data_IF_225981111017
#
_entry.id   IF_225981111017
#
_cell.length_a   1.000
_cell.length_b   1.000
_cell.length_c   1.000
_cell.angle_alpha   90.00
_cell.angle_beta   90.00
_cell.angle_gamma   90.00
#
_symmetry.space_group_name_H-M   'P 1'
#
loop_
_entity.id
_entity.type
_entity.pdbx_description
1 polymer ?
#
# COMPACT_ATOMS: atom_id res chain seq x y z
N UNK A 1 32.35 -17.84 14.98
CA UNK A 1 32.22 -16.63 14.25
C UNK A 1 33.47 -15.62 15.38
N UNK A 2 34.11 -15.50 16.34
CA UNK A 2 35.01 -15.01 16.92
C UNK A 2 36.21 -14.96 16.20
N UNK A 3 36.26 -14.96 14.92
CA UNK A 3 37.96 -15.09 14.35
C UNK A 3 36.89 -14.65 12.83
N UNK A 4 35.75 -14.23 12.57
CA UNK A 4 35.32 -13.67 11.44
C UNK A 4 35.20 -11.95 11.26
N UNK A 5 35.77 -11.75 10.16
CA UNK A 5 35.79 -9.98 10.12
C UNK A 5 34.59 -9.54 10.37
N UNK A 6 34.08 -8.33 11.23
CA UNK A 6 32.98 -7.48 11.58
C UNK A 6 31.83 -7.38 10.09
N UNK A 7 32.85 -7.14 9.08
CA UNK A 7 32.00 -6.94 7.33
C UNK A 7 31.04 -8.18 7.51
N UNK A 8 31.66 -9.39 7.50
CA UNK A 8 31.20 -10.72 7.40
C UNK A 8 30.19 -11.32 8.51
N UNK A 9 30.12 -11.00 9.63
CA UNK A 9 29.44 -11.16 10.88
C UNK A 9 28.14 -10.17 10.41
N UNK A 10 28.47 -9.13 9.96
CA UNK A 10 27.13 -8.26 9.74
C UNK A 10 26.02 -8.72 8.08
N UNK A 11 27.17 -9.09 7.56
CA UNK A 11 26.47 -9.67 5.88
C UNK A 11 25.47 -11.13 6.72
N UNK A 12 26.09 -11.72 7.75
CA UNK A 12 25.33 -13.07 8.23
C UNK A 12 23.80 -12.10 8.69
N UNK A 13 24.63 -11.74 9.85
CA UNK A 13 23.31 -10.91 10.74
C UNK A 13 22.29 -10.75 9.71
N UNK A 14 22.61 -9.84 8.97
CA UNK A 14 21.69 -9.06 7.56
C UNK A 14 20.74 -10.22 7.11
N UNK A 15 21.50 -11.12 6.98
CA UNK A 15 20.63 -12.55 6.49
C UNK A 15 20.21 -13.53 7.06
N UNK A 16 19.74 -13.28 8.50
CA UNK A 16 19.59 -14.11 9.35
C UNK A 16 17.96 -13.55 9.05
N UNK A 17 16.53 -14.26 9.04
CA UNK A 17 15.46 -14.09 8.88
C UNK A 17 14.64 -13.82 10.47
N UNK A 18 14.89 -12.33 10.66
CA UNK A 18 13.75 -11.92 11.80
C UNK A 18 13.10 -11.66 11.55
N UNK A 19 12.38 -11.93 10.38
CA UNK A 19 11.09 -11.27 9.94
C UNK A 19 10.14 -12.20 10.54
N UNK A 20 8.89 -11.68 10.73
CA UNK A 20 7.80 -12.00 11.62
C UNK A 20 7.19 -13.67 10.66
N UNK A 21 6.08 -14.46 10.89
CA UNK A 21 5.75 -15.70 10.16
C UNK A 21 4.63 -14.78 9.39
N UNK A 22 3.99 -14.01 9.86
CA UNK A 22 2.71 -13.22 9.49
C UNK A 22 3.03 -12.14 8.54
N UNK A 23 4.18 -11.39 8.87
CA UNK A 23 4.91 -10.34 7.95
C UNK A 23 5.82 -10.51 7.60
N UNK A 24 6.58 -11.11 6.55
CA UNK A 24 7.63 -11.48 6.06
C UNK A 24 8.67 -10.22 5.70
N UNK A 25 7.80 -8.84 5.54
CA UNK A 25 8.72 -7.61 5.17
C UNK A 25 9.59 -7.18 6.79
N UNK A 26 8.82 -7.52 7.76
CA UNK A 26 9.33 -6.78 8.88
C UNK A 26 9.79 -7.10 10.16
N UNK A 27 11.11 -6.57 10.82
CA UNK A 27 11.04 -7.28 12.14
C UNK A 27 10.29 -6.76 13.32
N UNK A 28 9.96 -7.47 14.25
CA UNK A 28 9.14 -7.48 15.21
C UNK A 28 9.99 -6.11 16.52
N UNK A 29 9.43 -5.54 16.98
CA UNK A 29 10.48 -4.84 18.22
C UNK A 29 10.67 -5.46 19.28
N UNK A 30 9.67 -6.77 19.44
CA UNK A 30 10.36 -8.17 20.54
C UNK A 30 11.64 -8.97 20.74
N UNK A 31 12.13 -8.86 21.82
CA UNK A 31 13.48 -9.44 22.25
C UNK A 31 14.05 -10.41 21.70
N UNK A 32 12.61 -11.26 21.49
CA UNK A 32 13.13 -12.81 21.16
C UNK A 32 13.11 -13.04 19.74
N UNK A 33 12.58 -12.13 18.96
CA UNK A 33 12.44 -12.38 17.45
C UNK A 33 13.10 -11.09 16.96
N UNK A 34 14.13 -10.64 17.49
CA UNK A 34 14.79 -9.56 16.43
C UNK A 34 16.81 -9.39 16.62
N UNK A 35 16.94 -8.20 15.80
CA UNK A 35 18.25 -8.58 15.97
C UNK A 35 18.93 -8.08 17.87
N UNK A 36 17.92 -7.95 18.57
CA UNK A 36 18.15 -7.73 19.92
C UNK A 36 19.31 -9.64 20.56
N UNK A 37 18.58 -10.02 19.74
CA UNK A 37 19.21 -11.65 20.10
C UNK A 37 20.60 -11.75 19.68
N UNK A 38 21.20 -11.45 18.80
CA UNK A 38 22.53 -10.75 18.58
C UNK A 38 23.41 -10.06 19.13
N UNK A 39 22.50 -9.41 20.35
CA UNK A 39 23.41 -8.39 20.91
C UNK A 39 23.66 -9.65 22.39
N UNK A 40 22.91 -10.52 22.47
CA UNK A 40 22.77 -11.19 23.89
C UNK A 40 24.15 -12.30 23.55
N UNK A 41 24.43 -13.02 22.85
CA UNK A 41 25.01 -13.64 22.39
C UNK A 41 26.80 -13.64 22.97
N UNK A 42 27.52 -12.64 22.22
CA UNK A 42 28.59 -12.26 23.29
C UNK A 42 29.28 -10.78 22.99
N UNK A 43 30.07 -10.07 23.48
CA UNK A 43 30.71 -8.87 23.65
C UNK A 43 30.74 -8.36 21.95
N UNK A 44 31.55 -9.14 21.33
CA UNK A 44 31.43 -8.83 19.84
C UNK A 44 30.46 -9.02 19.29
N UNK A 45 29.38 -9.65 19.22
CA UNK A 45 28.68 -9.92 18.38
C UNK A 45 27.78 -8.51 18.72
N UNK A 46 27.79 -8.38 19.85
CA UNK A 46 26.86 -7.04 20.34
C UNK A 46 27.11 -5.76 19.71
N UNK A 47 28.90 -5.57 19.52
CA UNK A 47 29.22 -4.23 18.84
C UNK A 47 29.17 -4.55 17.65
N UNK A 48 29.06 -5.59 16.53
CA UNK A 48 28.90 -5.70 15.43
C UNK A 48 27.47 -5.26 15.08
N UNK A 49 26.34 -6.24 15.71
CA UNK A 49 25.28 -5.99 15.82
C UNK A 49 24.73 -4.62 16.30
N UNK A 50 24.72 -3.75 16.89
CA UNK A 50 24.69 -2.29 17.50
C UNK A 50 25.19 -1.79 16.18
N UNK A 51 26.17 -1.58 15.65
CA UNK A 51 27.47 -1.10 15.05
C UNK A 51 26.87 -1.18 13.28
N UNK A 52 25.87 -1.72 13.55
CA UNK A 52 25.09 -2.31 11.89
C UNK A 52 23.53 -1.86 11.71
N UNK A 53 23.74 -0.50 11.23
CA UNK A 53 22.32 0.43 11.19
C UNK A 53 21.26 -0.36 10.37
N UNK A 54 21.31 -1.15 9.35
CA UNK A 54 20.86 -1.99 7.93
C UNK A 54 20.03 -2.90 9.00
N UNK A 55 20.16 -3.48 10.31
CA UNK A 55 19.32 -4.28 11.02
C UNK A 55 18.11 -3.75 11.67
N UNK A 56 18.49 -2.46 11.86
CA UNK A 56 17.17 -1.50 12.89
C UNK A 56 16.68 -0.73 11.63
N UNK A 57 16.74 -0.58 10.50
CA UNK A 57 15.91 0.54 9.75
C UNK A 57 14.65 -0.58 9.03
N UNK A 58 14.59 -2.04 9.67
CA UNK A 58 13.55 -2.54 8.87
C UNK A 58 12.50 -3.07 10.47
N UNK A 59 11.08 -2.72 10.45
CA UNK A 59 10.28 -2.64 12.02
C UNK A 59 9.30 -2.79 12.05
N UNK A 60 8.17 -3.46 12.65
CA UNK A 60 6.86 -3.16 12.66
C UNK A 60 6.51 -3.08 14.06
N UNK A 61 5.64 -2.11 14.33
CA UNK A 61 5.45 -0.68 15.51
C UNK A 61 4.18 -2.24 15.27
N UNK A 62 3.08 -2.51 16.58
CA UNK A 62 1.85 -3.08 16.53
C UNK A 62 1.74 -2.74 17.79
N UNK A 63 0.44 -1.49 18.41
CA UNK A 63 0.05 -0.65 19.56
C UNK A 63 -1.80 -1.71 19.56
N UNK A 64 -1.78 -2.59 20.78
CA UNK A 64 -3.28 -2.91 20.72
C UNK A 64 -3.54 -1.90 21.61
N UNK A 65 -4.45 -1.35 21.65
CA UNK A 65 -5.24 -0.14 22.89
C UNK A 65 -6.49 -0.95 23.22
N UNK A 66 -6.16 -1.90 24.69
CA UNK A 66 -6.65 -2.10 24.93
C UNK A 66 -6.54 -1.22 26.45
N UNK A 67 -7.88 -1.61 27.16
CA UNK A 67 -7.79 -0.60 28.16
C UNK A 67 -6.97 -0.84 29.03
N UNK A 68 -6.52 -3.08 29.39
CA UNK A 68 -5.85 -3.61 29.65
C UNK A 68 -4.84 -4.05 29.21
N UNK A 69 -3.72 -3.53 28.59
CA UNK A 69 -3.10 -4.13 28.24
C UNK A 69 -2.04 -5.47 28.69
N UNK A 70 -1.55 -6.65 28.32
CA UNK A 70 -0.75 -7.74 28.92
C UNK A 70 0.00 -7.44 28.95
N UNK A 71 0.63 -6.97 30.69
CA UNK A 71 2.35 -7.47 30.00
C UNK A 71 3.13 -7.68 29.55
N UNK A 72 4.30 -6.72 28.66
CA UNK A 72 4.93 -7.42 28.08
C UNK A 72 4.43 -7.48 26.54
N UNK A 73 2.98 -7.30 26.12
CA UNK A 73 2.57 -8.04 24.94
C UNK A 73 2.71 -6.45 23.73
N UNK A 74 3.27 -5.52 24.38
CA UNK A 74 3.41 -4.22 23.68
C UNK A 74 4.92 -3.63 23.34
N UNK A 75 5.02 -2.78 22.64
CA UNK A 75 6.26 -2.32 22.40
C UNK A 75 6.67 -1.20 23.34
N UNK A 76 8.16 -1.57 24.55
CA UNK A 76 8.53 0.26 24.69
C UNK A 76 8.64 1.57 24.36
N UNK A 77 8.45 2.19 24.40
CA UNK A 77 8.70 3.32 23.63
C UNK A 77 9.89 3.68 23.64
N UNK A 78 11.69 3.76 24.86
CA UNK A 78 12.74 3.70 24.89
C UNK A 78 13.14 2.24 23.94
N UNK A 79 12.33 1.45 23.61
CA UNK A 79 13.19 0.28 22.82
C UNK A 79 12.88 0.41 21.93
N UNK A 80 11.81 1.23 21.53
CA UNK A 80 11.44 2.33 20.12
C UNK A 80 12.35 3.24 19.65
N UNK A 81 13.00 4.05 20.59
CA UNK A 81 13.38 4.75 20.46
C UNK A 81 15.33 4.26 20.22
N UNK A 82 15.33 3.37 20.86
CA UNK A 82 16.85 2.32 20.51
C UNK A 82 16.62 2.29 19.16
N UNK A 83 15.36 1.77 18.78
CA UNK A 83 15.79 1.08 17.56
C UNK A 83 15.80 2.43 16.31
N UNK A 84 15.48 3.33 16.49
CA UNK A 84 15.35 4.78 15.97
C UNK A 84 16.58 5.06 15.49
N UNK A 85 17.47 4.88 16.57
CA UNK A 85 18.52 5.84 17.03
C UNK A 85 19.52 4.51 16.66
N UNK A 86 19.62 3.51 16.83
CA UNK A 86 20.77 2.49 15.60
C UNK A 86 20.00 2.32 14.55
N UNK A 87 19.46 2.67 13.71
CA UNK A 87 19.08 2.79 12.71
C UNK A 87 19.76 3.98 12.27
N UNK A 88 20.71 4.47 12.66
CA UNK A 88 21.33 5.86 12.13
C UNK A 88 21.15 6.75 11.04
N UNK A 89 21.71 6.52 9.95
CA UNK A 89 20.93 7.32 8.67
C UNK A 89 20.46 6.80 7.47
N UNK A 90 20.04 5.43 7.88
CA UNK A 90 20.13 4.71 6.99
C UNK A 90 18.09 4.70 6.85
N UNK A 91 17.95 4.76 5.41
CA UNK A 91 16.42 4.64 4.94
C UNK A 91 15.19 4.00 5.88
N UNK A 92 14.68 4.67 6.30
CA UNK A 92 13.41 3.08 7.16
C UNK A 92 12.35 2.92 6.36
N UNK A 93 11.96 1.57 6.89
CA UNK A 93 10.67 0.81 6.28
C UNK A 93 10.08 0.31 7.11
N UNK A 94 9.03 0.80 7.98
CA UNK A 94 8.04 0.28 8.86
C UNK A 94 6.77 -0.25 8.40
N UNK A 95 5.97 -0.68 9.07
CA UNK A 95 4.35 -0.71 9.53
C UNK A 95 3.93 -0.31 10.79
N UNK A 96 2.95 0.97 10.98
CA UNK A 96 2.85 1.10 12.51
C UNK A 96 1.08 0.94 12.43
N UNK A 97 0.78 -0.21 13.14
CA UNK A 97 -0.27 -0.82 13.24
C UNK A 97 -1.43 -0.46 14.54
N UNK A 98 -2.17 -0.09 14.90
CA UNK A 98 -2.74 -0.31 15.94
C UNK A 98 -4.55 -0.80 15.91
N UNK A 99 -4.87 -1.81 16.51
CA UNK A 99 -6.01 -2.07 17.31
C UNK A 99 -6.96 -0.86 17.77
N UNK A 100 -7.02 -0.37 17.71
CA UNK A 100 -7.85 0.99 18.11
C UNK A 100 -9.46 0.86 18.13
N UNK A 101 -9.95 0.96 19.44
CA UNK A 101 -11.60 1.49 19.64
C UNK A 101 -11.24 2.92 19.12
N UNK A 102 -12.51 3.73 18.89
CA UNK A 102 -12.79 5.09 17.71
C UNK A 102 -11.84 6.15 18.32
N UNK A 103 -11.58 5.83 19.42
CA UNK A 103 -11.19 6.74 20.89
C UNK A 103 -9.49 7.39 20.25
N UNK A 104 -9.22 8.49 20.58
CA UNK A 104 -7.88 8.57 20.69
C UNK A 104 -6.83 8.09 21.93
N UNK A 105 -5.82 7.28 21.45
CA UNK A 105 -5.27 6.61 22.81
C UNK A 105 -3.93 7.62 22.33
N UNK A 106 -3.27 8.25 23.53
CA UNK A 106 -2.03 9.22 23.55
C UNK A 106 -0.91 8.46 23.29
N UNK A 107 -0.67 7.41 23.72
CA UNK A 107 -0.01 6.42 23.45
C UNK A 107 0.36 6.30 21.80
N UNK A 108 -0.58 5.97 21.22
CA UNK A 108 -0.66 5.74 19.55
C UNK A 108 -0.04 7.06 19.16
N UNK A 109 -0.49 8.53 19.74
CA UNK A 109 0.12 9.80 19.41
C UNK A 109 1.53 10.05 19.82
N UNK A 110 2.25 9.26 21.00
CA UNK A 110 3.43 9.03 21.50
C UNK A 110 4.86 8.40 20.54
N UNK A 111 3.95 7.39 19.72
CA UNK A 111 5.11 6.42 18.95
C UNK A 111 4.94 7.18 17.80
N UNK A 112 3.50 7.68 16.81
CA UNK A 112 3.51 9.02 15.90
C UNK A 112 4.72 10.01 15.86
N UNK A 113 4.70 10.70 16.72
CA UNK A 113 5.94 11.62 17.32
C UNK A 113 6.83 11.34 16.71
N UNK A 114 7.43 10.48 17.46
CA UNK A 114 8.53 9.73 17.04
C UNK A 114 8.94 9.01 16.05
N UNK A 115 8.25 9.01 15.45
CA UNK A 115 8.32 8.51 14.27
C UNK A 115 8.48 9.55 13.10
N UNK A 116 7.53 10.74 13.30
CA UNK A 116 7.23 11.52 12.30
C UNK A 116 8.90 12.80 12.62
N UNK A 117 9.57 12.58 13.99
CA UNK A 117 10.73 13.43 14.09
C UNK A 117 11.73 13.12 12.72
N UNK A 118 11.60 11.31 12.06
CA UNK A 118 12.69 11.05 11.76
C UNK A 118 11.82 10.80 10.44
N UNK A 119 10.92 11.69 9.56
CA UNK A 119 10.05 11.70 8.70
C UNK A 119 11.15 11.79 7.28
N UNK A 120 12.13 12.21 7.55
CA UNK A 120 13.14 12.86 6.52
C UNK A 120 14.00 11.47 5.90
N UNK A 121 13.80 10.52 6.48
CA UNK A 121 14.14 8.80 6.35
C UNK A 121 13.86 7.88 5.57
N UNK A 122 12.21 8.41 6.07
CA UNK A 122 11.40 7.51 5.68
C UNK A 122 11.65 6.95 3.51
N UNK A 123 11.36 5.56 3.56
CA UNK A 123 11.50 5.45 2.21
C UNK A 123 10.10 4.50 2.20
N UNK A 124 9.71 3.60 3.01
CA UNK A 124 8.53 2.43 2.80
C UNK A 124 7.50 3.13 4.33
N UNK A 125 6.68 3.18 4.11
CA UNK A 125 5.81 3.46 5.22
C UNK A 125 4.40 3.14 4.73
N UNK A 126 4.06 1.85 6.14
CA UNK A 126 2.90 1.23 5.84
C UNK A 126 1.74 1.47 7.52
N UNK A 127 0.77 2.61 6.97
CA UNK A 127 -0.14 3.21 8.47
C UNK A 127 -1.87 2.22 8.16
N UNK A 128 -1.82 1.35 9.30
CA UNK A 128 -3.06 1.25 9.38
C UNK A 128 -3.10 1.70 11.03
N UNK A 129 -3.81 2.81 11.10
CA UNK A 129 -4.04 3.65 12.19
C UNK A 129 -5.29 4.19 12.35
N UNK A 130 -5.82 5.32 13.57
CA UNK A 130 -6.95 5.92 13.39
C UNK A 130 -6.98 7.09 12.58
N UNK A 131 -7.68 7.70 11.63
CA UNK A 131 -7.69 8.71 10.59
C UNK A 131 -7.64 10.07 11.68
N UNK A 132 -7.47 10.31 13.07
CA UNK A 132 -7.16 11.16 13.72
C UNK A 132 -5.76 11.45 13.64
N UNK A 133 -5.04 10.13 13.33
CA UNK A 133 -3.38 10.07 13.28
C UNK A 133 -3.31 11.09 12.03
N UNK A 134 -4.26 10.94 10.93
CA UNK A 134 -3.18 11.48 9.11
C UNK A 134 -3.19 13.25 9.30
N UNK A 135 -3.79 13.94 10.11
CA UNK A 135 -3.45 15.00 9.91
C UNK A 135 -1.84 15.66 10.51
N UNK A 136 -1.37 14.50 11.57
CA UNK A 136 -0.29 14.47 12.42
C UNK A 136 1.19 14.03 11.84
N UNK A 137 0.79 13.19 10.21
CA UNK A 137 1.57 13.00 9.61
C UNK A 137 2.33 13.84 8.47
N UNK A 138 3.28 14.60 9.13
CA UNK A 138 3.97 16.04 8.28
C UNK A 138 5.16 15.92 8.63
N UNK A 139 5.72 16.88 7.74
CA UNK A 139 7.40 17.09 7.45
C UNK A 139 8.15 16.49 5.84
N UNK A 140 9.41 16.99 5.83
CA UNK A 140 9.58 16.60 4.33
C UNK A 140 10.18 15.26 4.64
N UNK A 141 9.57 14.64 3.94
CA UNK A 141 9.52 13.05 3.56
C UNK A 141 10.57 12.88 1.99
N UNK A 142 12.50 13.45 1.76
CA UNK A 142 12.14 13.22 0.55
C UNK A 142 12.72 11.93 -0.03
N UNK A 143 12.81 10.86 0.79
CA UNK A 143 13.19 9.57 0.43
C UNK A 143 11.83 8.17 0.43
N UNK A 144 10.84 9.36 0.39
CA UNK A 144 9.66 8.48 0.86
C UNK A 144 8.95 7.97 -0.45
N UNK A 145 9.03 6.89 -1.36
CA UNK A 145 8.92 6.06 -2.34
C UNK A 145 7.39 5.25 -2.15
N UNK A 146 7.12 4.65 -1.56
CA UNK A 146 6.37 3.47 -1.20
C UNK A 146 5.02 4.23 0.27
N UNK A 147 3.86 4.47 -0.36
CA UNK A 147 3.33 4.02 1.04
C UNK A 147 1.90 3.73 1.02
N UNK A 148 1.53 2.52 2.27
CA UNK A 148 0.17 2.48 2.63
C UNK A 148 -0.34 2.90 3.41
N UNK A 149 -1.62 3.27 2.90
CA UNK A 149 -2.68 3.70 4.15
C UNK A 149 -3.65 3.09 4.23
N UNK A 150 -4.17 2.76 5.23
CA UNK A 150 -5.58 2.32 5.45
C UNK A 150 -6.19 2.23 6.88
N UNK A 151 -7.10 3.54 6.15
CA UNK A 151 -8.21 4.59 7.39
C UNK A 151 -8.56 3.36 8.50
N UNK A 152 -8.73 2.98 9.51
CA UNK A 152 -9.64 2.29 11.14
C UNK A 152 -10.96 2.38 10.48
N UNK A 153 -11.67 2.98 9.85
CA UNK A 153 -12.80 3.30 9.24
C UNK A 153 -12.77 4.22 8.57
N UNK A 154 -14.28 4.50 7.95
CA UNK A 154 -14.84 4.97 7.16
C UNK A 154 -14.45 6.48 7.23
N UNK A 155 -13.64 7.34 6.82
CA UNK A 155 -13.72 9.24 7.21
C UNK A 155 -15.14 9.57 6.97
N UNK A 156 -15.66 10.57 7.38
CA UNK A 156 -16.96 10.74 7.16
C UNK A 156 -16.85 12.08 6.36
N UNK A 157 -17.97 12.64 5.92
CA UNK A 157 -17.54 13.69 4.39
C UNK A 157 -17.01 14.71 4.84
N UNK A 158 -17.24 15.22 6.35
CA UNK A 158 -16.31 16.69 6.84
C UNK A 158 -15.02 16.14 7.33
N UNK A 159 -14.62 15.04 7.29
CA UNK A 159 -13.40 15.01 7.38
C UNK A 159 -12.06 14.99 5.90
N UNK A 160 -11.58 15.45 6.11
CA UNK A 160 -10.23 15.91 5.24
C UNK A 160 -8.70 16.06 5.90
N UNK A 161 -8.12 15.26 5.04
CA UNK A 161 -6.78 14.50 5.45
C UNK A 161 -5.93 14.80 4.16
N UNK A 162 -5.11 15.77 4.38
CA UNK A 162 -3.90 15.80 3.80
C UNK A 162 -2.61 14.87 3.85
N UNK A 163 -2.40 14.66 3.22
CA UNK A 163 -1.13 13.20 3.36
C UNK A 163 0.12 13.34 2.29
N UNK A 164 1.54 13.00 3.02
CA UNK A 164 2.74 13.27 1.80
C UNK A 164 3.05 14.31 1.11
N UNK A 165 2.49 15.58 1.60
CA UNK A 165 2.64 17.12 0.84
C UNK A 165 4.04 16.75 0.23
N UNK A 166 4.94 17.15 1.41
CA UNK A 166 6.56 17.26 1.01
C UNK A 166 7.27 15.81 1.04
N UNK A 167 6.69 15.07 -0.08
CA UNK A 167 6.84 13.74 0.20
C UNK A 167 7.18 13.61 -2.01
N UNK A 168 7.96 14.36 -2.63
CA UNK A 168 8.20 14.30 -3.85
C UNK A 168 8.51 13.04 -4.62
N UNK A 169 9.17 12.47 -4.22
CA UNK A 169 9.95 10.50 -4.33
C UNK A 169 8.48 9.80 -4.06
N UNK A 170 7.44 10.12 -3.54
CA UNK A 170 6.07 8.99 -3.97
C UNK A 170 5.87 8.74 -5.04
N UNK A 171 5.45 7.93 -5.55
CA UNK A 171 5.32 6.80 -6.60
C UNK A 171 4.40 5.76 -6.81
N UNK A 172 4.44 4.98 -5.53
CA UNK A 172 3.89 3.99 -5.01
C UNK A 172 2.60 3.76 -3.98
N UNK A 173 1.55 3.75 -4.29
CA UNK A 173 0.30 3.60 -2.95
C UNK A 173 -0.18 2.07 -2.87
N UNK A 174 -0.24 1.84 -1.69
CA UNK A 174 -1.18 0.63 -1.73
C UNK A 174 -2.70 1.16 -0.52
N UNK A 175 -3.54 1.08 -1.46
CA UNK A 175 -5.09 1.71 -0.68
C UNK A 175 -5.88 0.52 0.12
N UNK A 176 -5.89 0.58 0.85
CA UNK A 176 -6.46 -0.29 2.35
C UNK A 176 -7.58 0.28 2.26
N UNK A 177 -9.08 -1.06 3.07
CA UNK A 177 -10.09 -0.96 3.21
C UNK A 177 -10.10 0.62 3.69
N UNK A 178 -11.70 1.10 3.49
CA UNK A 178 -12.17 2.43 4.07
C UNK A 178 -11.47 3.37 3.59
N UNK A 179 -10.26 3.43 2.41
CA UNK A 179 -9.72 4.47 2.10
C UNK A 179 -10.39 4.79 1.15
N UNK A 180 -10.90 6.67 1.32
CA UNK A 180 -11.96 7.02 0.44
C UNK A 180 -11.57 8.14 -0.36
N UNK A 181 -10.76 8.70 -1.61
CA UNK A 181 -10.42 9.61 -2.46
C UNK A 181 -10.00 10.78 -2.45
N UNK A 182 -11.57 11.27 -2.38
CA UNK A 182 -12.13 12.70 -1.84
C UNK A 182 -11.84 13.10 -0.13
N UNK A 183 -11.75 12.28 0.47
CA UNK A 183 -11.33 12.84 1.60
C UNK A 183 -9.87 12.79 2.32
N UNK A 184 -8.73 11.95 1.12
CA UNK A 184 -7.37 12.06 1.41
C UNK A 184 -6.80 12.58 0.36
N UNK A 185 -6.46 13.58 0.91
CA UNK A 185 -5.50 14.23 -0.13
C UNK A 185 -4.12 13.79 -0.32
N UNK A 186 -3.73 13.49 -1.36
CA UNK A 186 -2.26 12.88 -1.77
C UNK A 186 -1.82 13.72 -3.11
N UNK A 187 -0.12 14.05 -3.36
CA UNK A 187 0.55 14.52 -4.03
C UNK A 187 -0.04 13.78 -5.82
N UNK A 188 -1.20 13.27 -6.03
CA UNK A 188 -1.64 12.14 -7.19
C UNK A 188 -0.81 12.53 -8.65
N UNK A 189 -0.54 13.41 -8.63
CA UNK A 189 0.50 13.80 -9.80
C UNK A 189 1.59 13.22 -10.30
N UNK A 190 2.08 12.70 -9.01
CA UNK A 190 3.57 12.23 -9.28
C UNK A 190 3.33 10.89 -8.77
N UNK A 191 1.95 9.77 -8.41
CA UNK A 191 1.84 8.49 -8.33
C UNK A 191 1.42 8.17 -10.26
N UNK A 192 2.55 6.73 -9.97
CA UNK A 192 2.64 6.07 -10.85
C UNK A 192 1.86 4.57 -11.19
N UNK A 193 1.74 3.62 -9.23
CA UNK A 193 1.46 2.77 -9.02
C UNK A 193 0.80 2.78 -8.10
N UNK A 194 -0.67 2.07 -8.34
CA UNK A 194 -1.68 2.34 -7.45
C UNK A 194 -1.83 1.01 -6.83
N UNK A 195 -2.52 0.26 -6.29
CA UNK A 195 -2.96 -1.18 -5.74
C UNK A 195 -3.81 -0.70 -4.24
N UNK A 196 -5.09 -1.00 -4.81
CA UNK A 196 -6.45 -1.34 -4.06
C UNK A 196 -6.91 -2.36 -3.67
N UNK A 197 -7.31 -2.53 -2.47
CA UNK A 197 -7.75 -3.94 -1.87
C UNK A 197 -9.40 -3.98 -1.91
N UNK A 198 -9.98 -3.22 -1.45
CA UNK A 198 -11.22 -2.77 -1.81
C UNK A 198 -12.30 -1.69 -2.36
N UNK A 199 -12.05 -1.57 -3.08
CA UNK A 199 -13.02 -0.16 -3.59
C UNK A 199 -14.39 -0.30 -4.46
N UNK A 200 -14.66 1.24 -4.07
CA UNK A 200 -15.69 0.99 -5.28
C UNK A 200 -15.51 1.33 -6.48
N UNK A 201 -16.35 0.76 -7.34
CA UNK A 201 -15.99 1.77 -9.33
C UNK A 201 -15.92 2.52 -9.35
N UNK A 202 -17.10 3.26 -8.52
CA UNK A 202 -16.72 4.90 -8.79
C UNK A 202 -15.32 5.60 -8.37
N UNK A 203 -15.09 5.30 -7.12
CA UNK A 203 -13.84 5.83 -6.76
C UNK A 203 -12.53 5.46 -7.83
N UNK A 204 -12.60 4.21 -8.42
CA UNK A 204 -11.78 3.93 -9.76
C UNK A 204 -11.66 5.10 -10.70
N UNK A 205 -12.74 5.04 -10.79
CA UNK A 205 -13.04 6.37 -12.05
C UNK A 205 -12.33 7.58 -11.34
N UNK A 206 -12.30 7.53 -10.25
CA UNK A 206 -11.93 9.18 -9.84
C UNK A 206 -10.00 8.94 -9.42
N UNK A 207 -9.48 7.73 -8.87
CA UNK A 207 -8.50 7.94 -8.77
C UNK A 207 -7.42 7.62 -10.93
N UNK A 208 -8.36 7.69 -11.96
CA UNK A 208 -7.55 7.85 -12.97
C UNK A 208 -7.99 9.35 -13.10
N UNK A 209 -8.74 10.20 -12.90
CA UNK A 209 -8.87 11.50 -12.81
C UNK A 209 -7.64 11.90 -12.09
N UNK A 210 -7.52 11.73 -10.78
CA UNK A 210 -6.43 12.20 -10.22
C UNK A 210 -5.19 11.88 -10.30
N UNK A 211 -4.87 10.60 -10.58
CA UNK A 211 -3.20 10.76 -10.98
C UNK A 211 -3.33 10.21 -12.25
N UNK A 212 -2.70 11.27 -13.13
CA UNK A 212 -2.59 11.72 -14.68
C UNK A 212 -1.38 10.92 -15.19
N UNK A 213 -0.44 10.19 -14.14
CA UNK A 213 0.36 10.16 -14.34
C UNK A 213 0.82 8.86 -14.27
N UNK A 214 -0.33 7.80 -13.35
CA UNK A 214 -0.82 6.09 -13.27
C UNK A 214 -0.04 5.38 -14.73
N UNK A 215 1.12 4.03 -14.36
CA UNK A 215 1.43 3.37 -15.37
C UNK A 215 0.82 2.46 -14.62
N UNK A 216 0.37 1.68 -13.98
CA UNK A 216 0.32 0.45 -13.40
C UNK A 216 -1.28 0.86 -11.67
N UNK A 217 -2.26 0.10 -12.42
CA UNK A 217 -3.23 -0.14 -11.52
C UNK A 217 -3.70 -1.20 -10.91
N UNK A 218 -4.09 -1.81 -9.63
CA UNK A 218 -4.19 -3.09 -9.67
C UNK A 218 -5.48 -2.94 -8.29
N UNK A 219 -6.36 -3.31 -8.76
CA UNK A 219 -7.69 -2.69 -7.95
C UNK A 219 -9.03 -4.18 -8.17
N UNK A 220 -9.25 -4.48 -6.72
CA UNK A 220 -10.24 -5.52 -6.26
C UNK A 220 -11.40 -4.37 -5.97
N UNK A 221 -12.39 -4.76 -6.97
CA UNK A 221 -13.69 -3.92 -6.68
C UNK A 221 -14.94 -4.20 -6.34
N UNK A 222 -15.81 -3.74 -5.41
CA UNK A 222 -16.84 -3.74 -5.41
C UNK A 222 -18.20 -2.98 -5.63
N UNK A 223 -18.87 -3.43 -6.43
CA UNK A 223 -20.54 -2.50 -6.59
C UNK A 223 -20.97 -1.48 -6.09
N UNK A 224 -20.85 -0.21 -6.51
CA UNK A 224 -21.37 0.86 -5.32
C UNK A 224 -22.61 1.14 -5.75
N UNK A 225 -23.39 -0.08 -6.44
CA UNK A 225 -24.91 0.75 -6.62
C UNK A 225 -25.25 2.12 -7.24
N UNK A 226 -24.34 3.54 -7.18
CA UNK A 226 -23.93 4.27 -7.88
C UNK A 226 -23.60 4.59 -8.86
N UNK A 227 -24.23 5.67 -9.63
CA UNK A 227 -23.95 6.01 -11.34
C UNK A 227 -22.35 6.82 -11.22
N UNK A 228 -21.51 5.93 -11.91
CA UNK A 228 -19.35 6.21 -12.26
C UNK A 228 -20.39 8.18 -12.58
N UNK A 229 -19.10 8.75 -12.23
CA UNK A 229 -18.56 10.21 -12.66
C UNK A 229 -18.79 10.58 -13.85
N UNK A 230 -19.97 11.53 -14.40
CA UNK A 230 -19.93 11.98 -15.35
C UNK A 230 -18.76 12.31 -16.75
N UNK A 231 -18.32 11.78 -17.26
CA UNK A 231 -17.39 12.50 -17.97
C UNK A 231 -16.44 11.43 -19.43
N UNK A 232 -15.66 11.97 -19.56
CA UNK A 232 -14.70 11.42 -20.21
C UNK A 232 -13.58 11.14 -19.40
N UNK A 233 -12.83 10.03 -19.25
CA UNK A 233 -11.36 10.10 -18.55
C UNK A 233 -10.71 9.23 -19.52
N UNK A 234 -9.36 9.81 -19.25
CA UNK A 234 -7.98 9.49 -20.25
C UNK A 234 -6.88 9.48 -18.80
N UNK A 235 -6.78 8.04 -19.50
CA UNK A 235 -5.70 7.78 -18.66
C UNK A 235 -4.33 7.26 -20.13
N UNK A 236 -3.44 8.58 -19.69
CA UNK A 236 -2.55 8.57 -21.16
C UNK A 236 -1.19 7.58 -20.61
N UNK A 237 -0.89 7.20 -19.19
CA UNK A 237 -0.04 6.22 -19.14
C UNK A 237 -0.10 5.29 -19.13
N UNK A 238 -0.98 5.14 -18.43
CA UNK A 238 -1.45 3.70 -18.14
C UNK A 238 -1.53 2.37 -18.72
N UNK A 239 -0.14 1.54 -18.62
CA UNK A 239 0.09 0.52 -19.26
C UNK A 239 -0.36 -1.04 -18.69
N UNK A 240 -0.47 -1.36 -17.38
CA UNK A 240 -0.85 -2.39 -16.29
C UNK A 240 -1.70 -2.34 -15.66
N UNK A 241 -3.53 -2.76 -16.12
CA UNK A 241 -4.59 -2.33 -15.16
C UNK A 241 -5.12 -3.95 -15.08
N UNK A 242 -5.31 -4.17 -13.84
CA UNK A 242 -5.46 -5.17 -13.28
C UNK A 242 -6.80 -5.13 -12.05
N UNK A 243 -7.66 -5.87 -12.38
CA UNK A 243 -9.02 -5.82 -11.93
C UNK A 243 -9.41 -7.29 -11.52
N UNK A 244 -10.26 -7.01 -10.29
CA UNK A 244 -10.47 -8.40 -9.54
C UNK A 244 -12.07 -8.12 -9.20
N UNK A 245 -13.17 -9.15 -8.85
CA UNK A 245 -13.91 -8.68 -8.32
C UNK A 245 -13.61 -8.81 -6.74
N UNK A 246 -14.12 -8.09 -5.74
CA UNK A 246 -13.69 -8.04 -4.23
C UNK A 246 -14.80 -9.40 -4.09
N UNK A 247 -14.41 -10.16 -2.77
CA UNK A 247 -15.63 -11.13 -2.06
C UNK A 247 -16.90 -10.21 -1.33
N UNK A 248 -16.75 -8.88 -1.23
CA UNK A 248 -18.09 -8.41 -1.07
C UNK A 248 -19.08 -7.76 -2.17
N UNK A 249 -18.53 -7.69 -2.95
CA UNK A 249 -19.21 -7.83 -4.22
C UNK A 249 -20.53 -8.13 -4.38
N UNK A 250 -21.66 -7.58 -4.88
CA UNK A 250 -23.14 -8.44 -4.75
C UNK A 250 -23.37 -8.25 -6.66
N UNK A 251 -22.92 -7.73 -7.63
CA UNK A 251 -23.82 -7.18 -8.44
C UNK A 251 -22.51 -6.69 -10.08
N UNK A 252 -22.88 -7.07 -10.88
CA UNK A 252 -21.95 -6.23 -12.23
C UNK A 252 -21.57 -5.29 -11.64
N UNK A 253 -20.64 -4.73 -12.07
CA UNK A 253 -19.32 -3.32 -11.99
C UNK A 253 -18.86 -3.20 -12.93
N UNK A 254 -18.39 -4.15 -14.31
CA UNK A 254 -18.03 -3.53 -15.46
C UNK A 254 -18.27 -2.39 -15.64
N UNK A 255 -19.48 -2.73 -16.04
CA UNK A 255 -20.58 -1.74 -17.06
C UNK A 255 -20.10 -0.28 -16.47
N UNK A 256 -20.27 -0.32 -15.25
CA UNK A 256 -20.17 0.80 -14.16
C UNK A 256 -18.51 2.09 -14.49
N UNK A 257 -17.50 1.03 -14.82
CA UNK A 257 -16.67 1.34 -14.84
C UNK A 257 -16.13 1.88 -16.15
N UNK A 258 -16.81 0.86 -17.23
CA UNK A 258 -16.05 0.75 -18.75
C UNK A 258 -17.03 1.76 -19.52
N UNK A 259 -18.52 2.03 -19.30
CA UNK A 259 -19.64 2.60 -19.62
C UNK A 259 -19.15 4.10 -20.07
N UNK A 260 -18.23 4.76 -18.98
CA UNK A 260 -17.92 6.34 -19.24
C UNK A 260 -16.72 6.14 -19.77
N UNK A 261 -16.86 7.51 -20.10
CA UNK A 261 -15.75 7.32 -21.87
C UNK A 261 -14.97 6.90 -21.52
N UNK A 262 -13.71 6.15 -21.11
CA UNK A 262 -12.97 5.79 -20.74
C UNK A 262 -11.91 5.22 -21.68
N UNK A 263 -10.52 6.12 -22.06
CA UNK A 263 -9.88 6.00 -22.94
C UNK A 263 -8.31 5.64 -22.23
N UNK A 264 -7.80 4.29 -23.00
CA UNK A 264 -6.53 3.50 -22.30
C UNK A 264 -5.62 4.04 -23.38
N UNK A 265 -4.69 4.60 -24.14
CA UNK A 265 -4.17 4.41 -25.21
C UNK A 265 -2.86 4.34 -25.06
N UNK A 266 -2.15 4.06 -24.18
CA UNK A 266 -0.95 3.40 -23.46
C UNK A 266 -1.37 1.91 -23.00
N UNK A 267 -2.77 1.44 -23.30
CA UNK A 267 -2.54 0.38 -21.99
C UNK A 267 -1.84 -1.25 -23.42
N UNK A 268 -0.82 -1.83 -22.15
CA UNK A 268 -0.58 -3.09 -22.78
C UNK A 268 -0.95 -4.26 -22.00
N UNK A 269 -1.15 -4.03 -20.98
CA UNK A 269 -1.75 -5.30 -19.91
C UNK A 269 -3.37 -5.43 -19.31
N UNK A 270 -3.80 -5.70 -19.78
CA UNK A 270 -4.76 -6.06 -19.16
C UNK A 270 -5.56 -7.18 -18.51
N UNK A 271 -5.81 -7.64 -17.19
CA UNK A 271 -5.75 -8.25 -16.53
C UNK A 271 -7.33 -8.21 -15.80
N UNK A 272 -8.57 -9.45 -16.07
CA UNK A 272 -9.90 -8.73 -15.29
C UNK A 272 -10.21 -10.22 -14.73
N UNK A 273 -10.00 -10.61 -13.47
CA UNK A 273 -11.18 -11.94 -12.56
C UNK A 273 -12.05 -11.32 -11.77
N UNK A 274 -13.13 -11.99 -12.67
CA UNK A 274 -14.66 -11.44 -12.77
C UNK A 274 -15.88 -12.99 -12.81
N UNK A 275 -16.99 -13.00 -12.13
CA UNK A 275 -17.81 -14.17 -12.00
C UNK A 275 -18.47 -14.60 -13.52
N UNK A 276 -18.22 -15.29 -13.64
CA UNK A 276 -18.76 -15.67 -15.32
C UNK A 276 -20.28 -14.97 -15.43
N UNK A 277 -21.22 -15.84 -14.86
CA UNK A 277 -22.95 -15.12 -15.08
C UNK A 277 -22.94 -13.40 -15.27
N UNK A 278 -21.76 -12.67 -14.61
CA UNK A 278 -21.74 -11.30 -14.72
C UNK A 278 -20.89 -10.87 -16.18
N UNK A 279 -19.87 -11.49 -16.17
CA UNK A 279 -18.73 -10.97 -17.72
C UNK A 279 -19.69 -11.01 -18.82
N UNK A 280 -20.50 -12.24 -19.24
CA UNK A 280 -21.01 -12.51 -20.39
C UNK A 280 -22.27 -11.46 -20.65
N UNK A 281 -23.04 -10.79 -19.85
CA UNK A 281 -23.90 -9.36 -20.07
C UNK A 281 -23.14 -7.98 -20.29
N UNK A 282 -21.67 -8.19 -19.56
CA UNK A 282 -21.47 -6.70 -19.55
C UNK A 282 -19.90 -6.77 -20.40
N UNK A 283 -19.59 -8.21 -20.89
CA UNK A 283 -18.01 -8.17 -22.19
C UNK A 283 -18.24 -6.72 -23.31
N UNK A 284 -19.30 -6.41 -23.81
CA UNK A 284 -19.44 -5.72 -24.62
C UNK A 284 -18.80 -4.48 -24.21
N UNK A 285 -18.59 -3.56 -23.18
CA UNK A 285 -18.37 -2.57 -22.47
C UNK A 285 -16.56 -2.59 -23.12
N UNK A 286 -16.02 -3.78 -22.48
CA UNK A 286 -14.90 -3.64 -22.48
C UNK A 286 -14.57 -3.46 -23.95
N UNK A 287 -15.17 -3.85 -24.99
CA UNK A 287 -14.95 -4.14 -26.63
C UNK A 287 -14.83 -2.44 -26.64
N UNK A 288 -16.01 -1.72 -26.37
CA UNK A 288 -16.15 -0.20 -26.78
C UNK A 288 -14.89 0.35 -26.32
N UNK A 289 -14.40 0.26 -25.34
CA UNK A 289 -12.99 0.77 -24.30
C UNK A 289 -11.95 0.45 -25.58
N UNK A 290 -11.76 -0.45 -25.77
CA UNK A 290 -10.61 -1.34 -26.86
C UNK A 290 -10.41 -0.71 -27.77
N UNK A 291 -11.59 -0.60 -28.54
CA UNK A 291 -11.85 -0.23 -29.48
C UNK A 291 -11.70 1.61 -30.33
N UNK A 292 -12.06 2.10 -28.85
CA UNK A 292 -12.11 3.77 -28.75
C UNK A 292 -10.20 3.95 -28.24
N UNK A 293 -10.20 3.03 -27.59
CA UNK A 293 -8.41 3.71 -27.10
C UNK A 293 -7.49 3.55 -27.85
N UNK A 294 -7.58 2.21 -28.94
CA UNK A 294 -6.79 2.21 -29.86
C UNK A 294 -5.15 1.18 -29.16
N UNK A 295 -5.66 0.94 -27.98
CA UNK A 295 -4.28 0.49 -27.09
C UNK A 295 -3.47 -0.56 -27.84
N UNK A 296 -2.01 -0.43 -27.29
CA UNK A 296 -0.99 -1.33 -28.11
C UNK A 296 -1.51 -2.87 -27.08
N UNK A 297 -2.30 -3.49 -26.80
CA UNK A 297 -2.27 -4.48 -25.92
C UNK A 297 -1.45 -5.61 -26.46
N UNK A 298 -0.89 -6.29 -25.18
CA UNK A 298 -0.08 -7.47 -25.35
C UNK A 298 -0.16 -8.66 -24.86
N UNK A 299 -1.00 -8.29 -23.41
CA UNK A 299 -1.29 -9.31 -22.43
C UNK A 299 -2.49 -9.36 -22.34
N UNK A 300 -3.57 -9.88 -22.59
CA UNK A 300 -5.04 -9.76 -22.09
C UNK A 300 -5.48 -11.51 -21.43
N UNK A 301 -5.63 -10.93 -20.12
CA UNK A 301 -6.91 -11.73 -19.28
C UNK A 301 -7.94 -11.86 -18.96
N UNK A 302 -9.08 -12.18 -19.30
CA UNK A 302 -10.26 -12.63 -18.79
C UNK A 302 -10.34 -13.52 -18.06
N UNK A 303 -10.35 -13.86 -16.53
CA UNK A 303 -10.89 -15.04 -15.80
C UNK A 303 -12.40 -15.24 -15.59
N UNK A 304 -13.09 -16.01 -15.99
CA UNK A 304 -14.48 -16.73 -15.51
C UNK A 304 -15.44 -16.22 -17.11
N UNK A 305 -14.98 -16.86 -18.48
CA UNK A 305 -16.10 -16.86 -19.08
C UNK A 305 -15.92 -18.19 -19.91
N UNK A 306 -16.59 -18.99 -20.50
CA UNK A 306 -16.54 -19.53 -21.48
C UNK A 306 -16.66 -19.05 -23.02
N UNK A 307 -16.83 -17.74 -23.12
CA UNK A 307 -16.45 -16.94 -24.33
C UNK A 307 -15.57 -16.58 -24.68
N UNK A 308 -14.58 -16.96 -24.39
CA UNK A 308 -13.12 -16.08 -24.48
C UNK A 308 -12.35 -16.57 -25.77
N UNK A 309 -12.39 -17.64 -26.38
CA UNK A 309 -11.58 -18.31 -27.26
C UNK A 309 -12.22 -18.15 -28.62
N UNK A 310 -13.27 -17.25 -28.80
CA UNK A 310 -13.56 -16.54 -29.87
C UNK A 310 -13.40 -15.18 -29.69
N UNK A 311 -13.52 -14.31 -28.86
CA UNK A 311 -13.00 -13.22 -28.89
C UNK A 311 -11.75 -12.70 -28.86
N UNK A 312 -10.80 -13.31 -28.24
CA UNK A 312 -9.21 -13.57 -28.73
C UNK A 312 -9.02 -14.11 -29.71
N UNK A 313 -9.13 -14.38 -30.64
CA UNK A 313 -9.03 -14.24 -32.42
C UNK A 313 -9.74 -13.47 -33.00
N UNK A 314 -10.77 -12.37 -32.33
CA UNK A 314 -10.97 -11.37 -33.18
C UNK A 314 -10.05 -10.26 -32.91
N UNK A 315 -9.51 -9.98 -31.86
CA UNK A 315 -8.70 -8.98 -31.17
C UNK A 315 -6.96 -8.86 -31.91
N UNK A 316 -6.83 -10.08 -32.04
CA UNK A 316 -5.27 -10.14 -32.47
C UNK A 316 -5.23 -10.13 -34.26
N UNK A 317 -6.49 -9.71 -34.95
CA UNK A 317 -6.44 -9.84 -36.23
C UNK A 317 -5.69 -7.80 -36.67
N UNK A 318 -5.77 -7.02 -35.76
CA UNK A 318 -4.92 -6.25 -35.85
C UNK A 318 -3.59 -5.18 -35.57
#
# INVERSE_FOLDING_TARGET
>A
MDRLPPELCSEVFERVNWRLPTNYKYTSLSPRNSPLVLCQVCRHWRHVAVSTPALWCRFQIFLQAREFPRPGSEPHLDLFRLWLRRSAQTPLTFSFTTITPLHPNPRVFTFLSALVEHCARWQTVEFLVPNVCFPHIRGPMPLLTHATITPNRMPNDNEHFRLFDDAPALTNLLLGDWFMPETIHLPWTQITHIEARCMYDYEFVLLLQFAENLVRFDAALIDSGGTPPEGSVIAPCLRDLRLSTHADAFTGWVVNVFTPNLTLPALETFVLVYPAGWLDTEVHCLREVFERSQCPLKDLRLTGSDLLDEWFKSLAIH
#
